data_IF_478020141833
#
_entry.id   IF_478020141833
#
_cell.length_a   1.000
_cell.length_b   1.000
_cell.length_c   1.000
_cell.angle_alpha   90.00
_cell.angle_beta   90.00
_cell.angle_gamma   90.00
#
_symmetry.space_group_name_H-M   'P 1'
#
loop_
_entity.id
_entity.type
_entity.pdbx_description
1 polymer ?
#
# COMPACT_ATOMS: atom_id res chain seq x y z
N UNK A 1 15.89 -9.67 -4.23
CA UNK A 1 16.96 -9.07 -4.74
C UNK A 1 16.88 -7.33 -5.54
N UNK A 2 15.34 -7.65 -6.51
CA UNK A 2 15.52 -6.04 -7.46
C UNK A 2 14.94 -5.31 -6.30
N UNK A 3 13.89 -5.55 -5.06
CA UNK A 3 13.25 -4.66 -4.84
C UNK A 3 14.35 -4.12 -3.94
N UNK A 4 14.91 -4.97 -2.94
CA UNK A 4 16.21 -3.92 -2.08
C UNK A 4 17.16 -3.76 -3.02
N UNK A 5 17.63 -3.90 -3.87
CA UNK A 5 18.31 -3.03 -4.69
C UNK A 5 17.66 -1.54 -4.87
N UNK A 6 16.40 -1.48 -5.79
CA UNK A 6 15.40 -0.68 -5.55
C UNK A 6 15.35 0.25 -4.37
N UNK A 7 15.39 -0.07 -3.47
CA UNK A 7 15.12 0.61 -2.12
C UNK A 7 16.50 1.28 -1.58
N UNK A 8 17.81 0.82 -2.04
CA UNK A 8 18.97 1.00 -1.74
C UNK A 8 19.14 2.16 -2.66
N UNK A 9 19.09 2.10 -3.67
CA UNK A 9 18.84 3.10 -4.96
C UNK A 9 18.45 4.49 -5.19
N UNK A 10 17.30 4.19 -4.21
CA UNK A 10 16.27 5.74 -3.63
C UNK A 10 17.03 6.03 -2.03
N UNK A 11 18.05 5.35 -1.68
CA UNK A 11 18.37 5.96 -0.42
C UNK A 11 17.51 5.61 0.45
N UNK A 12 16.78 4.75 0.99
CA UNK A 12 15.48 4.10 1.71
C UNK A 12 16.28 3.04 2.02
N UNK A 13 15.93 2.60 3.56
CA UNK A 13 15.91 1.53 4.44
C UNK A 13 14.99 0.68 4.12
N UNK A 14 15.42 -0.82 3.93
CA UNK A 14 14.15 -1.70 3.91
C UNK A 14 13.30 -1.55 5.30
N UNK A 15 12.00 -2.00 6.01
CA UNK A 15 11.34 -2.09 6.67
C UNK A 15 11.63 -3.54 7.54
N UNK A 16 11.38 -3.82 8.68
CA UNK A 16 11.63 -4.71 9.53
C UNK A 16 10.44 -5.86 8.86
N UNK A 17 9.49 -5.39 8.23
CA UNK A 17 8.83 -6.33 7.34
C UNK A 17 8.76 -6.20 6.19
N UNK A 18 9.25 -6.66 5.23
CA UNK A 18 9.40 -6.37 3.56
C UNK A 18 9.07 -7.83 3.26
N UNK A 19 8.10 -7.99 1.99
CA UNK A 19 7.18 -8.80 1.66
C UNK A 19 7.34 -8.79 -0.12
N UNK A 20 8.30 -9.48 -0.60
CA UNK A 20 8.47 -9.32 -1.99
C UNK A 20 8.19 -10.20 -2.97
N UNK A 21 8.12 -10.74 -4.23
CA UNK A 21 7.43 -11.89 -5.06
C UNK A 21 8.00 -12.62 -4.81
N UNK A 22 9.03 -13.04 -4.06
CA UNK A 22 10.19 -14.14 -3.80
C UNK A 22 9.41 -14.83 -2.45
N UNK A 23 8.46 -14.33 -1.44
CA UNK A 23 7.83 -14.58 -0.47
C UNK A 23 6.42 -14.72 -0.38
N UNK A 24 5.94 -15.02 -1.50
CA UNK A 24 4.20 -15.22 -2.25
C UNK A 24 4.31 -16.56 -3.27
N UNK A 25 2.94 -16.86 -3.41
CA UNK A 25 2.94 -17.90 -4.56
C UNK A 25 2.29 -17.23 -5.66
N UNK A 26 1.36 -15.99 -5.49
CA UNK A 26 0.52 -15.56 -7.02
C UNK A 26 1.17 -13.77 -6.50
N UNK A 27 1.53 -13.37 -7.66
CA UNK A 27 1.89 -12.02 -7.87
C UNK A 27 0.44 -11.04 -8.03
N UNK A 28 0.58 -10.21 -7.50
CA UNK A 28 -0.99 -8.91 -7.72
C UNK A 28 -1.37 -9.49 -9.30
N UNK A 29 -2.77 -9.39 -9.91
CA UNK A 29 -3.46 -8.73 -8.85
C UNK A 29 -4.01 -9.93 -7.91
N UNK A 30 -3.65 -10.48 -7.39
CA UNK A 30 -3.77 -11.86 -6.38
C UNK A 30 -3.26 -10.81 -5.17
N UNK A 31 -4.45 -11.22 -4.11
CA UNK A 31 -4.21 -10.39 -2.70
C UNK A 31 -2.74 -10.84 -1.49
N UNK A 32 -2.33 -12.30 -1.95
CA UNK A 32 -1.28 -12.84 -1.83
C UNK A 32 -0.29 -12.02 -1.11
N UNK A 33 -0.03 -11.26 -1.65
CA UNK A 33 1.00 -9.71 -0.42
C UNK A 33 0.42 -9.17 0.35
N UNK A 34 -0.67 -9.04 0.56
CA UNK A 34 -1.81 -8.21 1.36
C UNK A 34 -1.66 -8.52 2.43
N UNK A 35 -2.37 -10.58 2.17
CA UNK A 35 -2.90 -10.79 3.29
C UNK A 35 -1.47 -11.93 4.04
N UNK A 36 -0.82 -11.83 3.55
CA UNK A 36 0.67 -12.67 3.77
C UNK A 36 1.33 -11.45 4.62
N UNK A 37 1.18 -10.05 4.06
CA UNK A 37 2.29 -9.26 5.21
C UNK A 37 1.18 -8.43 6.67
N UNK A 38 -0.20 -8.96 6.54
CA UNK A 38 -0.90 -8.79 7.56
C UNK A 38 -0.79 -10.14 8.72
N UNK A 39 -0.73 -11.06 8.17
CA UNK A 39 -0.01 -12.45 8.83
C UNK A 39 1.06 -12.00 9.83
N UNK A 40 1.99 -11.68 9.00
CA UNK A 40 3.17 -11.29 9.27
C UNK A 40 3.06 -10.42 10.61
N UNK A 41 2.39 -9.19 10.42
CA UNK A 41 2.13 -8.18 11.35
C UNK A 41 1.11 -8.79 12.32
N UNK A 42 0.36 -9.68 12.46
CA UNK A 42 -0.28 -10.29 13.32
C UNK A 42 -1.64 -9.56 13.50
N UNK A 43 -1.90 -9.10 12.54
CA UNK A 43 -3.14 -7.93 11.97
C UNK A 43 -4.20 -8.69 10.76
N UNK A 44 -5.26 -8.14 11.36
CA UNK A 44 -6.51 -8.46 10.21
C UNK A 44 -6.26 -7.39 8.69
N UNK A 45 -6.43 -8.36 7.40
CA UNK A 45 -5.99 -7.07 6.62
C UNK A 45 -7.32 -6.51 6.31
N UNK A 46 -8.18 -6.50 6.87
CA UNK A 46 -9.42 -5.90 6.83
C UNK A 46 -9.24 -4.28 7.66
N UNK A 47 -8.29 -4.24 8.53
CA UNK A 47 -8.28 -3.44 9.49
C UNK A 47 -6.55 -3.06 9.11
N UNK A 48 -6.21 -3.03 8.04
CA UNK A 48 -4.88 -2.43 7.77
C UNK A 48 -5.31 -1.21 6.08
N UNK A 49 -4.28 -0.18 5.61
CA UNK A 49 -4.43 0.71 4.53
C UNK A 49 -3.67 0.19 3.75
N UNK A 50 -3.89 -0.11 2.77
CA UNK A 50 -3.21 -0.44 1.33
C UNK A 50 -2.39 0.89 0.52
N UNK A 51 -1.72 1.49 0.55
CA UNK A 51 -1.44 2.45 -0.52
C UNK A 51 -0.66 2.13 -1.81
N UNK A 52 -1.40 2.02 -2.67
CA UNK A 52 -1.09 1.65 -4.26
C UNK A 52 -1.36 2.49 -5.50
N UNK A 53 -0.49 2.42 -6.27
CA UNK A 53 -0.12 3.21 -7.30
C UNK A 53 -0.63 2.72 -8.88
N UNK A 54 -0.44 1.36 -8.78
CA UNK A 54 -0.65 0.67 -9.96
C UNK A 54 -2.03 -0.04 -9.70
N UNK A 55 -2.52 -0.07 -10.87
CA UNK A 55 -4.17 -1.42 -11.27
C UNK A 55 -4.14 -2.28 -10.88
N UNK A 56 -3.14 -2.95 -11.14
CA UNK A 56 -2.71 -4.56 -10.32
C UNK A 56 -2.75 -4.43 -8.92
N UNK A 57 -1.95 -3.49 -7.96
CA UNK A 57 -2.10 -3.45 -6.79
C UNK A 57 -3.36 -2.98 -6.22
N UNK A 58 -4.24 -2.05 -6.62
CA UNK A 58 -5.36 -1.56 -6.34
C UNK A 58 -6.19 -2.93 -6.16
N UNK A 59 -6.36 -3.59 -7.17
CA UNK A 59 -7.25 -4.52 -7.25
C UNK A 59 -6.75 -5.57 -6.21
N UNK A 60 -5.49 -5.75 -5.90
CA UNK A 60 -4.68 -7.04 -4.96
C UNK A 60 -5.75 -6.63 -3.60
N UNK A 61 -5.07 -5.05 -3.51
CA UNK A 61 -5.77 -4.75 -2.05
C UNK A 61 -7.65 -4.78 -1.61
N UNK A 62 -8.00 -4.30 -2.99
CA UNK A 62 -9.36 -4.65 -2.55
C UNK A 62 -9.92 -6.11 -2.87
N UNK A 63 -8.93 -7.19 -3.63
CA UNK A 63 -9.51 -8.28 -3.05
C UNK A 63 -9.00 -9.33 -2.13
N UNK A 64 -8.27 -8.40 -1.25
CA UNK A 64 -7.53 -8.85 0.15
C UNK A 64 -8.69 -7.95 0.93
N UNK A 65 -9.33 -7.14 1.01
CA UNK A 65 -10.69 -6.64 1.57
C UNK A 65 -10.48 -5.97 2.33
N UNK A 66 -8.81 -5.54 2.10
CA UNK A 66 -8.28 -3.42 2.87
C UNK A 66 -8.57 -2.32 2.46
N UNK A 67 -9.31 -1.57 2.29
CA UNK A 67 -8.98 -0.34 2.83
C UNK A 67 -7.93 0.10 1.63
N UNK A 68 -8.23 0.26 0.45
CA UNK A 68 -7.33 1.06 -0.65
C UNK A 68 -7.10 2.46 -0.52
N UNK A 69 -5.93 3.07 -0.90
CA UNK A 69 -5.73 4.56 -1.38
C UNK A 69 -5.05 4.42 -2.32
N UNK A 70 -5.39 5.45 -3.64
CA UNK A 70 -4.64 5.45 -4.58
C UNK A 70 -3.17 6.38 -4.29
N UNK A 71 -2.26 6.17 -5.30
CA UNK A 71 -1.30 7.18 -5.25
C UNK A 71 -1.18 7.68 -6.44
N UNK A 72 -1.86 9.09 -7.23
CA UNK A 72 -1.58 9.68 -8.15
C UNK A 72 -0.45 10.14 -9.06
N UNK A 73 0.89 10.28 -8.11
CA UNK A 73 2.11 11.19 -8.58
C UNK A 73 2.65 9.98 -9.86
N UNK A 74 2.63 9.33 -9.76
CA UNK A 74 2.98 8.09 -10.64
C UNK A 74 2.68 8.23 -12.22
N UNK A 75 1.47 8.56 -12.31
CA UNK A 75 0.70 8.72 -13.47
C UNK A 75 0.98 9.95 -14.32
N UNK A 76 0.88 9.68 -15.78
CA UNK A 76 1.13 10.92 -16.70
C UNK A 76 -0.29 11.35 -16.84
N UNK A 77 -1.03 10.80 -16.65
CA UNK A 77 -2.87 11.05 -16.93
C UNK A 77 -3.42 10.80 -15.64
N UNK A 78 -4.67 11.52 -15.51
CA UNK A 78 -5.13 11.75 -14.47
C UNK A 78 -5.91 10.11 -13.95
N UNK A 79 -5.78 9.82 -13.15
CA UNK A 79 -6.49 8.31 -12.84
C UNK A 79 -8.08 8.55 -12.10
N UNK A 80 -8.61 7.57 -13.26
CA UNK A 80 -10.35 7.50 -12.93
C UNK A 80 -10.28 6.35 -11.62
N UNK A 81 -10.52 6.92 -10.77
CA UNK A 81 -10.85 5.34 -9.60
C UNK A 81 -11.91 5.86 -8.53
N UNK A 82 -12.72 4.57 -8.29
CA UNK A 82 -13.90 5.07 -6.87
C UNK A 82 -13.12 4.81 -5.61
N UNK A 83 -11.52 4.95 -4.88
CA UNK A 83 -11.11 4.60 -4.18
C UNK A 83 -10.44 6.03 -3.36
N UNK A 84 -10.07 6.50 -2.31
CA UNK A 84 -9.55 7.81 -2.14
C UNK A 84 -8.27 7.88 -2.59
N UNK A 85 -7.89 9.40 -3.24
CA UNK A 85 -6.73 9.21 -4.19
C UNK A 85 -5.84 10.71 -3.30
N UNK A 86 -4.79 10.22 -3.20
CA UNK A 86 -3.66 11.24 -2.77
C UNK A 86 -2.90 11.47 -3.86
N UNK A 87 -2.03 13.10 -4.01
CA UNK A 87 -1.29 12.54 -5.24
C UNK A 87 0.05 12.39 -4.23
N UNK A 88 0.48 12.27 -3.13
CA UNK A 88 1.88 11.52 -2.85
C UNK A 88 1.51 11.56 -1.43
N UNK A 89 2.79 11.07 -0.38
CA UNK A 89 2.65 11.14 1.08
C UNK A 89 2.85 12.83 1.91
N UNK A 90 3.45 13.93 0.90
CA UNK A 90 3.61 15.01 1.85
C UNK A 90 2.60 15.61 2.27
N UNK A 91 2.84 16.18 3.43
CA UNK A 91 1.31 16.96 4.34
C UNK A 91 0.56 15.89 4.16
N UNK A 92 0.92 14.69 4.52
CA UNK A 92 -0.39 13.53 5.01
C UNK A 92 0.40 13.12 5.90
N UNK A 93 -1.26 13.54 7.53
CA UNK A 93 -1.27 13.02 8.77
C UNK A 93 -1.89 12.55 8.96
N UNK A 94 -1.67 11.18 10.43
CA UNK A 94 -2.58 10.64 10.69
C UNK A 94 -3.09 11.35 11.95
N UNK A 95 -4.39 10.99 12.74
CA UNK A 95 -5.18 11.44 13.32
C UNK A 95 -5.66 10.12 14.29
N UNK A 96 -5.50 9.64 15.65
CA UNK A 96 -5.47 8.32 16.25
C UNK A 96 -6.60 8.73 17.17
N UNK A 97 -7.86 8.06 16.83
CA UNK A 97 -9.12 7.90 17.64
C UNK A 97 -9.68 6.38 18.27
N UNK A 98 -9.83 5.65 19.34
CA UNK A 98 -10.64 4.75 19.92
C UNK A 98 -10.34 3.44 18.71
N UNK A 99 -9.09 3.15 18.72
CA UNK A 99 -8.86 2.25 17.73
C UNK A 99 -9.22 2.26 15.65
N UNK A 100 -9.36 3.78 15.24
CA UNK A 100 -9.64 4.05 14.23
C UNK A 100 -8.31 4.77 13.72
N UNK A 101 -8.00 4.79 12.21
CA UNK A 101 -6.67 5.33 11.84
C UNK A 101 -7.75 6.53 10.82
N UNK A 102 -7.51 7.55 11.12
CA UNK A 102 -8.17 8.61 10.28
C UNK A 102 -7.20 9.57 9.28
N UNK A 103 -6.83 9.86 8.22
CA UNK A 103 -5.65 10.37 7.01
C UNK A 103 -6.42 11.34 6.97
N UNK A 104 -5.53 12.23 6.91
CA UNK A 104 -5.84 13.84 6.77
C UNK A 104 -4.76 14.02 5.49
N UNK A 105 -4.87 15.28 4.58
CA UNK A 105 -4.30 15.46 3.71
C UNK A 105 -4.20 17.13 3.96
N UNK A 106 -3.25 17.47 4.24
CA UNK A 106 -3.30 18.88 4.18
C UNK A 106 -3.65 19.66 2.51
N UNK A 107 -4.89 20.31 1.97
CA UNK A 107 -4.42 20.72 0.87
C UNK A 107 -3.60 21.54 0.35
#
# INVERSE_FOLDING_TARGET
>A
QLAEARLAAAGLTAPPLFITAEDIAVGKPAPDCYIEAARRLGKDVTRCAVFEDAPAGVEAGRAAGAPVVVITATHSHPVETEYPAIRDYVGLTTIHDEGTLRLASAR
#
